data_IF_742797027822
#
_entry.id   IF_742797027822
#
_cell.length_a   1.000
_cell.length_b   1.000
_cell.length_c   1.000
_cell.angle_alpha   90.00
_cell.angle_beta   90.00
_cell.angle_gamma   90.00
#
_symmetry.space_group_name_H-M   'P 1'
#
loop_
_entity.id
_entity.type
_entity.pdbx_description
1 polymer ?
2 polymer ?
3 polymer ?
4 water ?
#
# COMPACT_ATOMS: atom_id res chain seq x y z
N UNK A 1 -11.39 13.74 10.49
CA UNK A 1 -11.28 14.37 9.18
C UNK A 1 -11.95 13.51 8.12
N UNK A 2 -11.38 13.51 6.91
CA UNK A 2 -11.91 12.69 5.82
C UNK A 2 -11.61 11.19 5.99
N UNK A 3 -12.42 10.35 5.36
CA UNK A 3 -12.26 8.89 5.45
C UNK A 3 -12.49 8.26 4.10
N UNK A 4 -12.00 7.04 3.95
CA UNK A 4 -12.19 6.32 2.70
C UNK A 4 -12.33 4.83 2.95
N UNK A 5 -13.03 4.17 2.05
CA UNK A 5 -13.04 2.71 2.01
C UNK A 5 -12.62 2.29 0.61
N UNK A 6 -11.63 1.40 0.50
CA UNK A 6 -11.14 0.99 -0.82
C UNK A 6 -10.88 -0.49 -0.86
N UNK A 7 -11.21 -1.10 -2.00
CA UNK A 7 -10.91 -2.50 -2.22
C UNK A 7 -9.96 -2.63 -3.40
N UNK A 8 -9.01 -3.53 -3.25
CA UNK A 8 -7.99 -3.77 -4.27
C UNK A 8 -8.02 -5.22 -4.64
N UNK A 9 -8.09 -5.49 -5.94
CA UNK A 9 -8.18 -6.86 -6.46
C UNK A 9 -7.07 -7.07 -7.47
N UNK A 10 -6.33 -8.17 -7.32
CA UNK A 10 -5.30 -8.55 -8.29
C UNK A 10 -5.52 -9.99 -8.73
N UNK A 11 -5.56 -10.22 -10.04
CA UNK A 11 -5.57 -11.57 -10.59
C UNK A 11 -4.41 -11.78 -11.52
N UNK A 12 -3.70 -12.90 -11.33
CA UNK A 12 -2.55 -13.21 -12.18
C UNK A 12 -2.72 -14.60 -12.79
N UNK A 13 -2.76 -14.68 -14.12
CA UNK A 13 -2.96 -15.97 -14.77
C UNK A 13 -1.73 -16.85 -14.58
N UNK A 14 -1.97 -18.14 -14.58
CA UNK A 14 -0.90 -19.11 -14.41
C UNK A 14 -0.91 -20.05 -15.59
N UNK A 15 -0.07 -19.77 -16.58
CA UNK A 15 -0.01 -20.59 -17.78
C UNK A 15 0.47 -21.97 -17.41
N UNK A 16 -0.15 -22.98 -18.01
CA UNK A 16 0.32 -24.33 -17.82
C UNK A 16 -0.70 -25.13 -17.06
N UNK A 17 -1.30 -24.55 -16.02
CA UNK A 17 -2.30 -25.27 -15.25
C UNK A 17 -3.14 -24.41 -14.32
N UNK A 18 -4.46 -24.50 -14.46
CA UNK A 18 -5.39 -24.02 -13.44
C UNK A 18 -5.76 -22.55 -13.50
N UNK A 19 -6.53 -22.12 -12.50
CA UNK A 19 -7.07 -20.77 -12.43
C UNK A 19 -6.05 -19.71 -11.98
N UNK A 20 -6.35 -18.44 -12.26
CA UNK A 20 -5.44 -17.37 -11.81
C UNK A 20 -5.29 -17.32 -10.31
N UNK A 21 -4.17 -16.80 -9.84
CA UNK A 21 -4.02 -16.44 -8.45
C UNK A 21 -4.82 -15.17 -8.23
N UNK A 22 -5.68 -15.17 -7.23
CA UNK A 22 -6.55 -14.02 -6.99
C UNK A 22 -6.37 -13.55 -5.55
N UNK A 23 -6.14 -12.26 -5.37
CA UNK A 23 -5.97 -11.68 -4.02
C UNK A 23 -6.80 -10.42 -3.92
N UNK A 24 -7.64 -10.35 -2.90
CA UNK A 24 -8.48 -9.18 -2.66
C UNK A 24 -8.17 -8.65 -1.27
N UNK A 25 -8.04 -7.33 -1.15
CA UNK A 25 -7.84 -6.73 0.18
C UNK A 25 -8.74 -5.52 0.29
N UNK A 26 -9.25 -5.28 1.49
CA UNK A 26 -10.05 -4.10 1.75
C UNK A 26 -9.43 -3.24 2.83
N UNK A 27 -9.53 -1.93 2.64
CA UNK A 27 -9.04 -0.92 3.57
C UNK A 27 -10.10 0.08 4.01
N UNK A 28 -10.05 0.47 5.27
CA UNK A 28 -10.67 1.72 5.68
C UNK A 28 -9.51 2.64 5.98
N UNK A 29 -9.45 3.76 5.27
CA UNK A 29 -8.30 4.66 5.36
C UNK A 29 -7.03 3.87 5.13
N UNK A 30 -6.09 3.89 6.07
CA UNK A 30 -4.84 3.13 5.94
C UNK A 30 -4.85 1.82 6.73
N UNK A 31 -6.04 1.34 7.06
CA UNK A 31 -6.13 0.11 7.84
C UNK A 31 -6.75 -1.03 7.01
N UNK A 32 -5.97 -2.07 6.74
CA UNK A 32 -6.52 -3.24 6.07
C UNK A 32 -7.46 -3.97 7.00
N UNK A 33 -8.64 -4.36 6.52
CA UNK A 33 -9.54 -5.05 7.44
C UNK A 33 -10.05 -6.39 6.94
N UNK A 34 -10.00 -6.63 5.63
CA UNK A 34 -10.36 -7.98 5.14
C UNK A 34 -9.37 -8.42 4.07
N UNK A 35 -9.33 -9.73 3.84
CA UNK A 35 -8.59 -10.26 2.71
C UNK A 35 -9.27 -11.50 2.15
N UNK A 36 -8.97 -11.78 0.90
CA UNK A 36 -9.25 -13.09 0.29
C UNK A 36 -8.04 -13.47 -0.52
N UNK A 37 -7.56 -14.69 -0.34
CA UNK A 37 -6.46 -15.19 -1.13
C UNK A 37 -6.84 -16.54 -1.69
N UNK A 38 -6.85 -16.67 -3.01
CA UNK A 38 -7.21 -17.95 -3.63
C UNK A 38 -6.29 -19.11 -3.23
N UNK A 39 -5.04 -18.82 -2.88
CA UNK A 39 -4.09 -19.88 -2.53
C UNK A 39 -4.25 -20.37 -1.08
N UNK A 40 -5.01 -19.64 -0.26
CA UNK A 40 -5.22 -20.03 1.15
C UNK A 40 -6.26 -21.13 1.29
N UNK A 41 -6.23 -21.82 2.43
CA UNK A 41 -7.03 -23.03 2.62
C UNK A 41 -8.50 -22.74 2.87
N UNK A 42 -8.81 -21.63 3.52
CA UNK A 42 -10.18 -21.36 3.96
C UNK A 42 -11.17 -21.11 2.83
N UNK A 43 -10.71 -20.47 1.75
CA UNK A 43 -11.59 -20.03 0.67
C UNK A 43 -12.71 -19.19 1.24
N UNK A 44 -12.39 -18.43 2.29
CA UNK A 44 -13.32 -17.46 2.83
C UNK A 44 -12.69 -16.06 2.80
N UNK A 45 -13.53 -15.03 2.70
CA UNK A 45 -13.12 -13.69 3.09
C UNK A 45 -12.76 -13.75 4.56
N UNK A 46 -11.60 -13.22 4.92
CA UNK A 46 -11.07 -13.33 6.29
C UNK A 46 -10.88 -11.98 6.94
N UNK A 47 -11.04 -11.91 8.27
CA UNK A 47 -10.81 -10.65 8.98
C UNK A 47 -9.33 -10.34 9.11
N UNK A 48 -8.99 -9.06 9.08
CA UNK A 48 -7.63 -8.59 9.22
C UNK A 48 -7.52 -7.41 10.20
N UNK A 49 -8.67 -7.00 10.75
CA UNK A 49 -8.71 -6.02 11.83
C UNK A 49 -9.65 -6.56 12.90
N UNK A 50 -9.34 -6.32 14.19
CA UNK A 50 -10.18 -6.85 15.27
C UNK A 50 -11.64 -6.39 15.21
N UNK A 51 -11.86 -5.13 14.85
CA UNK A 51 -13.21 -4.56 14.83
C UNK A 51 -14.16 -5.13 13.76
N UNK A 52 -13.63 -5.81 12.74
CA UNK A 52 -14.51 -6.44 11.77
C UNK A 52 -14.93 -7.82 12.26
N UNK A 53 -14.23 -8.35 13.25
CA UNK A 53 -14.60 -9.66 13.79
C UNK A 53 -15.92 -9.54 14.56
N UNK A 54 -16.38 -8.32 14.79
CA UNK A 54 -17.73 -8.09 15.34
C UNK A 54 -18.81 -8.62 14.41
N UNK A 55 -18.54 -8.59 13.12
CA UNK A 55 -19.53 -8.98 12.12
C UNK A 55 -19.79 -10.48 12.23
N UNK A 56 -21.06 -10.84 12.07
CA UNK A 56 -21.49 -12.21 12.25
C UNK A 56 -21.44 -13.03 10.98
N UNK A 57 -21.87 -14.29 11.08
CA UNK A 57 -21.72 -15.24 9.97
C UNK A 57 -22.41 -14.82 8.67
N UNK A 58 -23.49 -14.04 8.73
CA UNK A 58 -24.16 -13.67 7.48
C UNK A 58 -23.30 -12.68 6.71
N UNK A 59 -22.52 -11.88 7.44
CA UNK A 59 -21.59 -10.95 6.82
C UNK A 59 -20.53 -11.74 6.06
N UNK A 60 -19.90 -12.70 6.74
CA UNK A 60 -18.82 -13.45 6.15
C UNK A 60 -19.27 -14.34 5.00
N UNK A 61 -20.48 -14.91 5.09
CA UNK A 61 -21.02 -15.69 3.97
C UNK A 61 -21.25 -14.83 2.74
N UNK A 62 -21.77 -13.62 2.97
CA UNK A 62 -22.07 -12.71 1.87
C UNK A 62 -20.80 -12.16 1.23
N UNK A 63 -19.81 -11.80 2.04
CA UNK A 63 -18.57 -11.26 1.48
C UNK A 63 -17.85 -12.37 0.75
N UNK A 64 -17.95 -13.59 1.26
CA UNK A 64 -17.35 -14.73 0.59
C UNK A 64 -17.99 -14.98 -0.75
N UNK A 65 -19.33 -14.98 -0.77
CA UNK A 65 -20.08 -15.22 -1.99
C UNK A 65 -19.70 -14.17 -3.05
N UNK A 66 -19.67 -12.92 -2.63
CA UNK A 66 -19.40 -11.84 -3.57
C UNK A 66 -17.96 -11.89 -4.05
N UNK A 67 -17.02 -12.16 -3.15
CA UNK A 67 -15.63 -12.08 -3.59
C UNK A 67 -15.30 -13.26 -4.52
N UNK A 68 -15.98 -14.40 -4.37
CA UNK A 68 -15.74 -15.50 -5.30
C UNK A 68 -16.27 -15.17 -6.70
N UNK A 69 -17.39 -14.44 -6.76
CA UNK A 69 -17.91 -13.94 -8.02
C UNK A 69 -16.94 -12.95 -8.67
N UNK A 70 -16.31 -12.09 -7.85
CA UNK A 70 -15.29 -11.17 -8.36
C UNK A 70 -14.15 -11.97 -8.99
N UNK A 71 -13.76 -13.06 -8.33
CA UNK A 71 -12.65 -13.88 -8.80
C UNK A 71 -12.97 -14.49 -10.17
N UNK A 72 -14.20 -14.94 -10.33
CA UNK A 72 -14.60 -15.56 -11.59
C UNK A 72 -14.72 -14.51 -12.71
N UNK A 73 -15.17 -13.32 -12.37
CA UNK A 73 -15.20 -12.24 -13.35
C UNK A 73 -13.80 -11.91 -13.88
N UNK A 74 -12.84 -11.79 -12.98
CA UNK A 74 -11.45 -11.57 -13.39
C UNK A 74 -10.86 -12.69 -14.20
N UNK A 75 -11.22 -13.92 -13.87
CA UNK A 75 -10.77 -15.09 -14.65
C UNK A 75 -11.22 -14.94 -16.10
N UNK A 76 -12.51 -14.67 -16.28
CA UNK A 76 -13.03 -14.45 -17.63
C UNK A 76 -12.31 -13.27 -18.30
N UNK A 77 -12.12 -12.17 -17.56
CA UNK A 77 -11.50 -10.97 -18.09
C UNK A 77 -10.09 -11.23 -18.62
N UNK A 78 -9.31 -12.02 -17.89
CA UNK A 78 -7.96 -12.34 -18.36
C UNK A 78 -8.03 -13.06 -19.70
N UNK A 79 -9.00 -13.94 -19.87
CA UNK A 79 -9.19 -14.61 -21.15
C UNK A 79 -9.62 -13.65 -22.25
N UNK A 80 -10.54 -12.75 -21.92
CA UNK A 80 -11.00 -11.74 -22.88
C UNK A 80 -9.86 -10.81 -23.33
N UNK A 81 -9.08 -10.33 -22.38
CA UNK A 81 -8.00 -9.40 -22.65
C UNK A 81 -6.90 -10.05 -23.48
N UNK A 82 -6.67 -11.34 -23.26
CA UNK A 82 -5.69 -12.09 -24.04
C UNK A 82 -6.10 -12.06 -25.51
N UNK A 83 -7.41 -12.20 -25.72
CA UNK A 83 -7.98 -12.12 -27.06
C UNK A 83 -7.86 -10.72 -27.65
N UNK A 84 -8.28 -9.70 -26.91
CA UNK A 84 -8.23 -8.32 -27.39
C UNK A 84 -6.82 -7.92 -27.79
N UNK A 85 -5.83 -8.37 -27.04
CA UNK A 85 -4.46 -7.93 -27.27
C UNK A 85 -3.64 -8.93 -28.10
N UNK A 86 -4.30 -9.95 -28.62
CA UNK A 86 -3.64 -10.96 -29.46
C UNK A 86 -2.40 -11.53 -28.79
N UNK A 87 -2.55 -11.96 -27.54
CA UNK A 87 -1.46 -12.55 -26.81
C UNK A 87 -1.61 -14.08 -26.76
N UNK A 88 -0.50 -14.77 -26.57
CA UNK A 88 -0.54 -16.22 -26.54
C UNK A 88 -0.96 -16.70 -25.16
N UNK A 89 -1.15 -18.01 -25.04
CA UNK A 89 -1.45 -18.63 -23.74
C UNK A 89 -0.18 -18.95 -22.96
N UNK A 90 0.97 -18.51 -23.43
CA UNK A 90 2.23 -18.90 -22.81
C UNK A 90 2.70 -17.96 -21.69
N UNK A 91 2.21 -16.73 -21.69
CA UNK A 91 2.67 -15.76 -20.72
C UNK A 91 1.70 -15.59 -19.57
N UNK A 92 2.21 -15.07 -18.46
CA UNK A 92 1.39 -14.69 -17.33
C UNK A 92 0.98 -13.23 -17.48
N UNK A 93 -0.29 -12.93 -17.22
CA UNK A 93 -0.76 -11.55 -17.30
C UNK A 93 -1.54 -11.19 -16.03
N UNK A 94 -1.77 -9.89 -15.84
CA UNK A 94 -2.29 -9.36 -14.57
C UNK A 94 -3.45 -8.41 -14.85
N UNK A 95 -4.58 -8.63 -14.18
CA UNK A 95 -5.62 -7.60 -14.11
C UNK A 95 -5.67 -7.07 -12.68
N UNK A 96 -5.78 -5.76 -12.53
CA UNK A 96 -5.98 -5.11 -11.23
C UNK A 96 -7.23 -4.27 -11.28
N UNK A 97 -7.96 -4.26 -10.17
CA UNK A 97 -9.16 -3.45 -10.04
C UNK A 97 -9.17 -2.76 -8.68
N UNK A 98 -9.54 -1.49 -8.65
CA UNK A 98 -9.67 -0.78 -7.38
C UNK A 98 -10.96 0.01 -7.45
N UNK A 99 -11.76 -0.06 -6.37
CA UNK A 99 -12.91 0.83 -6.26
C UNK A 99 -13.16 1.21 -4.80
N UNK A 100 -13.99 2.23 -4.61
CA UNK A 100 -14.29 2.67 -3.26
C UNK A 100 -14.80 4.11 -3.24
N UNK A 101 -14.97 4.63 -2.02
CA UNK A 101 -15.57 5.93 -1.83
C UNK A 101 -14.78 6.71 -0.80
N UNK A 102 -14.75 8.03 -0.97
CA UNK A 102 -14.19 8.95 0.01
C UNK A 102 -15.34 9.74 0.64
N UNK A 103 -15.26 9.97 1.94
CA UNK A 103 -16.15 10.92 2.58
C UNK A 103 -15.31 12.01 3.21
N UNK A 104 -15.90 13.19 3.37
CA UNK A 104 -15.24 14.29 4.04
C UNK A 104 -15.48 14.24 5.53
N UNK A 105 -15.16 15.33 6.22
CA UNK A 105 -15.26 15.38 7.69
C UNK A 105 -16.67 15.17 8.21
N UNK A 106 -17.68 15.54 7.40
CA UNK A 106 -19.07 15.29 7.75
C UNK A 106 -19.52 13.85 7.50
N UNK A 107 -18.61 13.03 6.99
CA UNK A 107 -18.88 11.63 6.63
C UNK A 107 -19.92 11.50 5.53
N UNK A 108 -20.12 12.56 4.76
CA UNK A 108 -20.99 12.51 3.60
C UNK A 108 -20.15 12.19 2.37
N UNK A 109 -20.77 11.52 1.39
CA UNK A 109 -20.10 11.21 0.13
C UNK A 109 -19.33 12.38 -0.48
N UNK A 110 -18.07 12.13 -0.82
CA UNK A 110 -17.24 13.14 -1.46
C UNK A 110 -16.83 12.73 -2.88
N UNK A 111 -16.24 11.53 -3.00
CA UNK A 111 -15.81 11.01 -4.30
C UNK A 111 -15.95 9.52 -4.36
N UNK A 112 -16.18 8.99 -5.56
CA UNK A 112 -16.14 7.56 -5.83
C UNK A 112 -15.14 7.19 -6.91
N UNK A 113 -14.71 5.92 -6.91
CA UNK A 113 -13.68 5.46 -7.84
C UNK A 113 -14.01 4.05 -8.27
N UNK A 114 -13.71 3.73 -9.52
CA UNK A 114 -13.74 2.35 -9.97
C UNK A 114 -12.88 2.24 -11.22
N UNK A 115 -11.71 1.63 -11.09
CA UNK A 115 -10.79 1.59 -12.23
C UNK A 115 -10.10 0.27 -12.38
N UNK A 116 -9.62 0.03 -13.59
CA UNK A 116 -9.15 -1.26 -14.04
C UNK A 116 -7.81 -1.09 -14.77
N UNK A 117 -6.89 -2.01 -14.55
CA UNK A 117 -5.63 -1.99 -15.29
C UNK A 117 -5.30 -3.38 -15.82
N UNK A 118 -4.65 -3.44 -16.97
CA UNK A 118 -4.18 -4.72 -17.53
C UNK A 118 -2.67 -4.65 -17.69
N UNK A 119 -1.97 -5.62 -17.11
CA UNK A 119 -0.51 -5.66 -17.14
C UNK A 119 0.14 -4.35 -16.69
N UNK A 120 -0.44 -3.73 -15.67
CA UNK A 120 0.12 -2.54 -15.08
C UNK A 120 -0.22 -1.24 -15.79
N UNK A 121 -1.02 -1.31 -16.86
CA UNK A 121 -1.42 -0.10 -17.58
C UNK A 121 -2.91 0.20 -17.42
N UNK A 122 -3.25 1.48 -17.32
CA UNK A 122 -4.64 1.96 -17.40
C UNK A 122 -5.39 1.22 -18.49
N UNK A 123 -6.54 0.65 -18.13
CA UNK A 123 -7.42 0.04 -19.13
C UNK A 123 -8.70 0.88 -19.24
N UNK A 124 -9.50 0.86 -18.18
CA UNK A 124 -10.74 1.65 -18.16
C UNK A 124 -11.05 2.15 -16.74
N UNK A 125 -11.54 3.39 -16.64
CA UNK A 125 -11.83 4.02 -15.35
C UNK A 125 -13.12 4.82 -15.39
N UNK A 126 -13.91 4.72 -14.33
CA UNK A 126 -15.09 5.56 -14.19
C UNK A 126 -14.63 7.00 -13.94
N UNK A 127 -15.26 7.96 -14.60
CA UNK A 127 -14.90 9.38 -14.45
C UNK A 127 -15.49 9.92 -13.16
N UNK A 128 -15.02 11.09 -12.73
CA UNK A 128 -15.43 11.66 -11.42
C UNK A 128 -16.94 11.81 -11.27
N UNK A 129 -17.64 12.00 -12.38
CA UNK A 129 -19.08 12.21 -12.34
C UNK A 129 -19.85 10.90 -12.12
N UNK A 130 -19.13 9.79 -12.15
CA UNK A 130 -19.73 8.45 -12.02
C UNK A 130 -20.75 8.16 -13.11
N UNK A 131 -20.64 8.86 -14.24
CA UNK A 131 -21.61 8.69 -15.31
C UNK A 131 -20.97 8.28 -16.63
N UNK A 132 -19.66 8.42 -16.73
CA UNK A 132 -18.98 8.13 -17.99
C UNK A 132 -17.64 7.43 -17.76
N UNK A 133 -17.03 6.96 -18.84
CA UNK A 133 -15.82 6.15 -18.77
C UNK A 133 -14.61 6.75 -19.52
N UNK A 134 -13.42 6.50 -18.99
CA UNK A 134 -12.16 6.81 -19.66
C UNK A 134 -11.56 5.50 -20.12
N UNK A 135 -11.56 5.27 -21.44
CA UNK A 135 -10.97 4.08 -22.04
C UNK A 135 -9.62 4.43 -22.62
N UNK A 136 -8.55 3.76 -22.19
CA UNK A 136 -7.21 4.17 -22.61
C UNK A 136 -6.86 3.84 -24.06
N UNK A 137 -7.39 2.73 -24.57
CA UNK A 137 -7.08 2.33 -25.95
C UNK A 137 -8.29 1.71 -26.62
N UNK A 138 -8.11 1.17 -27.82
CA UNK A 138 -9.28 0.70 -28.57
C UNK A 138 -9.90 -0.55 -27.96
N UNK A 139 -9.09 -1.39 -27.34
CA UNK A 139 -9.61 -2.56 -26.63
C UNK A 139 -10.55 -2.10 -25.51
N UNK A 140 -10.09 -1.14 -24.72
CA UNK A 140 -10.90 -0.62 -23.62
C UNK A 140 -12.15 0.10 -24.14
N UNK A 141 -12.05 0.67 -25.34
CA UNK A 141 -13.18 1.34 -25.95
C UNK A 141 -14.30 0.34 -26.26
N UNK A 142 -13.94 -0.87 -26.67
CA UNK A 142 -14.93 -1.93 -26.83
C UNK A 142 -15.64 -2.27 -25.52
N UNK A 143 -14.89 -2.33 -24.43
CA UNK A 143 -15.49 -2.55 -23.12
C UNK A 143 -16.41 -1.36 -22.74
N UNK A 144 -15.96 -0.13 -23.02
CA UNK A 144 -16.78 1.06 -22.71
C UNK A 144 -18.15 0.99 -23.39
N UNK A 145 -18.17 0.63 -24.67
CA UNK A 145 -19.43 0.51 -25.43
C UNK A 145 -20.34 -0.53 -24.79
N UNK A 146 -19.75 -1.68 -24.46
CA UNK A 146 -20.47 -2.75 -23.79
C UNK A 146 -21.07 -2.31 -22.46
N UNK A 147 -20.27 -1.60 -21.66
CA UNK A 147 -20.75 -1.17 -20.35
C UNK A 147 -21.75 -0.02 -20.45
N UNK A 148 -21.63 0.80 -21.49
CA UNK A 148 -22.64 1.83 -21.70
C UNK A 148 -23.99 1.21 -22.05
N UNK A 149 -23.96 0.29 -23.01
CA UNK A 149 -25.18 -0.43 -23.41
C UNK A 149 -25.88 -1.11 -22.24
N UNK A 150 -25.12 -1.67 -21.30
CA UNK A 150 -25.69 -2.38 -20.16
C UNK A 150 -25.84 -1.51 -18.91
N UNK A 151 -25.61 -0.21 -19.04
CA UNK A 151 -25.83 0.73 -17.94
C UNK A 151 -25.05 0.39 -16.68
N UNK A 152 -23.78 0.02 -16.84
CA UNK A 152 -22.95 -0.36 -15.72
C UNK A 152 -22.73 0.83 -14.79
N UNK A 153 -22.45 2.01 -15.36
CA UNK A 153 -22.10 3.15 -14.52
C UNK A 153 -23.21 3.49 -13.53
N UNK A 154 -24.46 3.39 -13.98
CA UNK A 154 -25.58 3.77 -13.14
C UNK A 154 -25.66 2.89 -11.91
N UNK A 155 -25.29 1.63 -12.10
CA UNK A 155 -25.33 0.68 -11.00
C UNK A 155 -24.13 0.85 -10.06
N UNK A 156 -22.97 1.19 -10.63
CA UNK A 156 -21.81 1.49 -9.81
C UNK A 156 -22.07 2.74 -9.00
N UNK A 157 -22.67 3.73 -9.65
CA UNK A 157 -22.99 5.00 -9.01
C UNK A 157 -23.80 4.77 -7.73
N UNK A 158 -24.74 3.83 -7.80
CA UNK A 158 -25.62 3.59 -6.66
C UNK A 158 -24.84 3.01 -5.47
N UNK A 159 -23.91 2.11 -5.76
CA UNK A 159 -23.07 1.54 -4.72
C UNK A 159 -22.13 2.60 -4.17
N UNK A 160 -21.41 3.28 -5.05
CA UNK A 160 -20.36 4.19 -4.61
C UNK A 160 -20.92 5.36 -3.81
N UNK A 161 -22.09 5.86 -4.21
CA UNK A 161 -22.69 7.01 -3.54
C UNK A 161 -23.52 6.61 -2.34
N UNK A 162 -24.00 5.38 -2.33
CA UNK A 162 -24.91 4.94 -1.31
C UNK A 162 -24.36 3.85 -0.41
N UNK A 163 -24.41 2.61 -0.90
CA UNK A 163 -24.02 1.42 -0.15
C UNK A 163 -22.61 1.49 0.42
N UNK A 164 -21.66 1.92 -0.40
CA UNK A 164 -20.27 2.05 0.01
C UNK A 164 -20.13 2.99 1.22
N UNK A 165 -20.81 4.12 1.16
CA UNK A 165 -20.77 5.10 2.25
C UNK A 165 -21.41 4.58 3.53
N UNK A 166 -22.49 3.83 3.38
CA UNK A 166 -23.14 3.21 4.53
C UNK A 166 -22.23 2.21 5.21
N UNK A 167 -21.55 1.40 4.41
CA UNK A 167 -20.60 0.42 4.96
C UNK A 167 -19.53 1.14 5.75
N UNK A 168 -19.00 2.19 5.14
CA UNK A 168 -17.91 2.95 5.71
C UNK A 168 -18.32 3.55 7.06
N UNK A 169 -19.51 4.12 7.11
CA UNK A 169 -20.03 4.70 8.33
C UNK A 169 -20.22 3.64 9.42
N UNK A 170 -20.64 2.45 9.02
CA UNK A 170 -20.79 1.35 9.93
C UNK A 170 -19.44 0.90 10.48
N UNK A 171 -18.46 0.81 9.60
CA UNK A 171 -17.12 0.38 10.01
C UNK A 171 -16.48 1.42 10.91
N UNK A 172 -16.65 2.70 10.58
CA UNK A 172 -16.07 3.76 11.38
C UNK A 172 -16.63 3.74 12.81
N UNK A 173 -17.87 3.28 12.95
CA UNK A 173 -18.51 3.18 14.26
C UNK A 173 -17.99 1.98 15.05
N UNK A 174 -18.05 0.82 14.43
CA UNK A 174 -17.58 -0.39 15.07
C UNK A 174 -16.08 -0.35 15.36
N UNK A 175 -15.30 0.33 14.53
CA UNK A 175 -13.88 0.41 14.76
C UNK A 175 -13.45 1.71 15.40
N UNK A 176 -14.40 2.44 15.99
CA UNK A 176 -14.15 3.81 16.45
C UNK A 176 -12.89 3.95 17.31
N UNK A 177 -12.61 2.97 18.16
CA UNK A 177 -11.48 3.06 19.09
C UNK A 177 -10.13 3.21 18.39
N UNK A 178 -10.04 2.69 17.17
CA UNK A 178 -8.82 2.86 16.38
C UNK A 178 -9.05 3.69 15.12
N UNK A 179 -10.14 3.43 14.41
CA UNK A 179 -10.38 4.16 13.15
C UNK A 179 -10.61 5.66 13.33
N UNK A 180 -11.16 6.06 14.46
CA UNK A 180 -11.43 7.49 14.64
C UNK A 180 -10.35 8.15 15.50
N UNK A 181 -9.29 7.40 15.78
CA UNK A 181 -8.18 7.93 16.56
C UNK A 181 -7.02 8.35 15.68
N UNK A 182 -6.47 9.54 15.92
CA UNK A 182 -5.27 9.96 15.19
C UNK A 182 -4.04 9.74 16.07
N UNK A 183 -2.97 9.24 15.47
CA UNK A 183 -1.73 9.02 16.19
C UNK A 183 -0.72 10.03 15.68
N UNK A 184 -0.39 11.01 16.50
CA UNK A 184 0.54 12.06 16.09
C UNK A 184 1.96 11.49 16.02
N UNK A 185 2.77 11.99 15.08
CA UNK A 185 4.13 11.45 14.98
C UNK A 185 4.97 11.70 16.22
N UNK A 186 5.71 10.66 16.63
CA UNK A 186 6.75 10.83 17.63
C UNK A 186 8.01 11.28 16.90
N UNK A 187 8.48 12.48 17.23
CA UNK A 187 9.59 13.05 16.47
C UNK A 187 10.86 13.21 17.27
N UNK A 188 11.99 13.09 16.57
CA UNK A 188 13.29 13.42 17.15
C UNK A 188 14.29 13.62 16.04
N UNK A 189 15.44 14.15 16.39
CA UNK A 189 16.48 14.44 15.40
C UNK A 189 17.78 13.73 15.73
N UNK A 190 18.44 13.21 14.70
CA UNK A 190 19.76 12.61 14.88
C UNK A 190 20.79 13.37 14.07
N UNK A 191 22.06 13.17 14.41
CA UNK A 191 23.17 13.93 13.85
C UNK A 191 24.29 12.96 13.51
N UNK A 192 24.85 13.07 12.31
CA UNK A 192 25.92 12.19 11.88
C UNK A 192 27.02 12.98 11.19
N UNK A 193 28.26 12.83 11.64
CA UNK A 193 29.38 13.49 10.99
C UNK A 193 29.92 12.64 9.84
N UNK A 194 29.97 13.19 8.63
CA UNK A 194 30.57 12.45 7.54
C UNK A 194 32.06 12.84 7.41
N UNK A 195 32.36 14.10 7.70
CA UNK A 195 33.74 14.59 7.64
C UNK A 195 33.91 15.67 8.68
N UNK A 196 35.08 16.27 8.73
CA UNK A 196 35.31 17.34 9.70
C UNK A 196 34.55 18.61 9.32
N UNK A 197 34.00 18.67 8.12
CA UNK A 197 33.32 19.89 7.69
C UNK A 197 31.88 19.67 7.22
N UNK A 198 31.44 18.41 7.17
CA UNK A 198 30.10 18.08 6.68
C UNK A 198 29.32 17.21 7.67
N UNK A 199 28.07 17.56 7.96
CA UNK A 199 27.24 16.75 8.84
C UNK A 199 25.85 16.51 8.27
N UNK A 200 25.19 15.44 8.72
CA UNK A 200 23.84 15.16 8.28
C UNK A 200 22.90 15.24 9.47
N UNK A 201 21.82 15.99 9.31
CA UNK A 201 20.77 16.06 10.32
C UNK A 201 19.60 15.24 9.81
N UNK A 202 19.08 14.33 10.63
CA UNK A 202 17.98 13.50 10.19
C UNK A 202 16.81 13.69 11.13
N UNK A 203 15.68 14.06 10.55
CA UNK A 203 14.46 14.33 11.32
C UNK A 203 13.53 13.14 11.18
N UNK A 204 13.21 12.49 12.29
CA UNK A 204 12.38 11.27 12.30
C UNK A 204 10.94 11.51 12.72
N UNK A 205 10.00 10.87 12.02
CA UNK A 205 8.61 10.84 12.46
C UNK A 205 8.22 9.38 12.56
N UNK A 206 7.79 8.97 13.75
CA UNK A 206 7.53 7.56 14.02
C UNK A 206 6.15 7.36 14.59
N UNK A 207 5.60 6.16 14.39
CA UNK A 207 4.37 5.75 15.05
C UNK A 207 3.15 6.61 14.76
N UNK A 208 3.02 7.15 13.55
CA UNK A 208 1.89 8.02 13.28
C UNK A 208 0.81 7.34 12.45
N UNK A 209 -0.39 7.90 12.53
CA UNK A 209 -1.54 7.40 11.80
C UNK A 209 -2.55 8.53 11.67
N UNK A 210 -3.11 8.74 10.46
CA UNK A 210 -2.90 7.99 9.23
C UNK A 210 -1.56 8.30 8.56
N UNK A 211 -1.32 7.70 7.40
CA UNK A 211 0.00 7.71 6.78
C UNK A 211 0.40 9.07 6.22
N UNK A 212 -0.59 9.90 5.95
CA UNK A 212 -0.37 11.21 5.33
C UNK A 212 0.41 12.12 6.26
N UNK A 213 1.53 12.67 5.78
CA UNK A 213 2.39 13.48 6.61
C UNK A 213 3.27 14.36 5.71
N UNK A 214 3.72 15.49 6.25
CA UNK A 214 4.67 16.34 5.53
C UNK A 214 5.87 16.68 6.41
N UNK A 215 7.08 16.39 5.93
CA UNK A 215 8.31 16.79 6.61
C UNK A 215 9.05 17.75 5.72
N UNK A 216 9.43 18.90 6.24
CA UNK A 216 10.18 19.86 5.43
C UNK A 216 11.29 20.47 6.26
N UNK A 217 12.35 20.86 5.58
CA UNK A 217 13.48 21.51 6.22
C UNK A 217 13.48 22.98 5.89
N UNK A 218 13.89 23.78 6.85
CA UNK A 218 14.14 25.19 6.61
C UNK A 218 15.55 25.58 7.03
N UNK A 219 16.18 26.49 6.28
CA UNK A 219 17.39 27.15 6.78
C UNK A 219 17.15 28.63 7.01
N UNK A 220 17.40 29.08 8.23
CA UNK A 220 17.18 30.46 8.61
C UNK A 220 15.72 30.88 8.31
N UNK A 221 14.79 29.97 8.57
CA UNK A 221 13.37 30.23 8.38
C UNK A 221 12.89 30.21 6.94
N UNK A 222 13.72 29.75 6.01
CA UNK A 222 13.34 29.65 4.61
C UNK A 222 13.40 28.21 4.13
N UNK A 223 12.46 27.82 3.26
CA UNK A 223 12.40 26.43 2.79
C UNK A 223 13.68 26.02 2.08
N UNK A 224 14.16 24.83 2.42
CA UNK A 224 15.35 24.27 1.81
C UNK A 224 15.06 22.89 1.23
N UNK A 225 15.32 22.72 -0.06
CA UNK A 225 15.08 21.42 -0.69
C UNK A 225 16.37 20.83 -1.24
N UNK A 226 17.32 21.69 -1.59
CA UNK A 226 18.66 21.25 -1.97
C UNK A 226 19.38 20.56 -0.82
N UNK A 227 20.20 19.56 -1.16
CA UNK A 227 20.93 18.75 -0.19
C UNK A 227 20.04 18.12 0.86
N UNK A 228 18.77 17.87 0.52
CA UNK A 228 17.88 17.10 1.39
C UNK A 228 17.54 15.76 0.76
N UNK A 229 17.26 14.79 1.63
CA UNK A 229 16.77 13.48 1.21
C UNK A 229 15.57 13.08 2.07
N UNK A 230 14.54 12.53 1.44
CA UNK A 230 13.31 12.16 2.13
C UNK A 230 12.90 10.77 1.70
N UNK A 231 12.76 9.82 2.63
CA UNK A 231 12.30 8.47 2.25
C UNK A 231 10.79 8.40 2.13
N UNK A 232 10.34 7.47 1.30
CA UNK A 232 8.92 7.15 1.17
C UNK A 232 8.39 6.72 2.52
N UNK A 233 7.19 7.18 2.87
CA UNK A 233 6.51 6.78 4.10
C UNK A 233 6.35 5.26 4.10
N UNK A 234 6.64 4.62 5.23
CA UNK A 234 6.71 3.17 5.28
C UNK A 234 5.94 2.64 6.48
N UNK A 235 5.35 1.45 6.34
CA UNK A 235 4.63 0.83 7.45
C UNK A 235 5.56 0.29 8.53
N UNK A 236 5.23 0.55 9.78
CA UNK A 236 6.01 0.03 10.88
C UNK A 236 5.74 -1.46 11.06
N UNK A 237 4.52 -1.86 10.71
CA UNK A 237 4.12 -3.25 10.83
C UNK A 237 3.15 -3.47 11.98
N UNK A 238 2.93 -2.44 12.79
CA UNK A 238 1.94 -2.51 13.87
C UNK A 238 0.73 -1.63 13.58
N UNK A 239 0.56 -1.23 12.32
CA UNK A 239 -0.55 -0.36 11.97
C UNK A 239 -0.19 1.11 11.82
N UNK A 240 0.99 1.50 12.29
CA UNK A 240 1.42 2.88 12.20
C UNK A 240 2.47 3.04 11.10
N UNK A 241 2.92 4.26 10.89
CA UNK A 241 3.83 4.55 9.79
C UNK A 241 5.05 5.34 10.25
N UNK A 242 6.09 5.33 9.40
CA UNK A 242 7.34 6.00 9.69
C UNK A 242 7.76 6.80 8.48
N UNK A 243 8.53 7.85 8.71
CA UNK A 243 9.16 8.62 7.63
C UNK A 243 10.33 9.40 8.21
N UNK A 244 11.36 9.64 7.41
CA UNK A 244 12.36 10.63 7.84
C UNK A 244 12.79 11.50 6.67
N UNK A 245 13.37 12.64 7.03
CA UNK A 245 13.93 13.55 6.05
C UNK A 245 15.28 14.03 6.58
N UNK A 246 16.27 14.15 5.69
CA UNK A 246 17.61 14.51 6.12
C UNK A 246 18.12 15.70 5.31
N UNK A 247 18.98 16.51 5.92
CA UNK A 247 19.64 17.58 5.20
C UNK A 247 21.13 17.48 5.50
N UNK A 248 21.95 17.76 4.49
CA UNK A 248 23.38 17.91 4.68
C UNK A 248 23.75 19.36 5.00
N UNK A 249 24.51 19.55 6.07
CA UNK A 249 24.86 20.90 6.50
C UNK A 249 26.36 21.07 6.79
N UNK A 250 26.87 22.30 6.70
CA UNK A 250 28.24 22.54 7.13
C UNK A 250 28.36 22.31 8.62
N UNK A 251 29.37 21.54 9.02
CA UNK A 251 29.62 21.26 10.42
C UNK A 251 29.74 22.57 11.20
N UNK A 252 28.97 22.70 12.28
CA UNK A 252 28.98 23.93 13.07
C UNK A 252 27.80 24.83 12.80
N UNK A 253 27.07 24.60 11.71
CA UNK A 253 25.93 25.45 11.35
C UNK A 253 24.57 24.77 11.59
N UNK A 254 24.57 23.72 12.40
CA UNK A 254 23.36 22.94 12.65
C UNK A 254 22.19 23.80 13.13
N UNK A 255 22.47 24.80 13.94
CA UNK A 255 21.42 25.62 14.56
C UNK A 255 20.57 26.45 13.56
N UNK A 256 21.08 26.62 12.35
CA UNK A 256 20.34 27.34 11.31
C UNK A 256 19.17 26.53 10.80
N UNK A 257 19.20 25.21 11.03
CA UNK A 257 18.29 24.32 10.32
C UNK A 257 17.17 23.82 11.22
N UNK A 258 15.95 23.86 10.70
CA UNK A 258 14.79 23.39 11.45
C UNK A 258 13.96 22.44 10.60
N UNK A 259 13.44 21.41 11.24
CA UNK A 259 12.56 20.44 10.60
C UNK A 259 11.11 20.74 10.97
N UNK A 260 10.22 20.71 9.99
CA UNK A 260 8.84 21.10 10.21
C UNK A 260 7.88 19.95 9.89
N UNK A 261 7.01 19.63 10.85
CA UNK A 261 6.19 18.44 10.73
C UNK A 261 4.71 18.76 10.72
N UNK A 262 4.03 18.30 9.68
CA UNK A 262 2.60 18.52 9.53
C UNK A 262 1.88 17.19 9.50
N UNK A 263 0.87 17.05 10.34
CA UNK A 263 0.11 15.80 10.45
C UNK A 263 -1.24 16.13 11.08
N UNK A 264 -2.30 15.43 10.67
CA UNK A 264 -3.63 15.81 11.19
C UNK A 264 -3.78 15.50 12.67
N UNK A 265 -2.86 14.71 13.21
CA UNK A 265 -2.84 14.42 14.64
C UNK A 265 -2.17 15.51 15.46
N UNK A 266 -1.66 16.52 14.77
CA UNK A 266 -0.98 17.66 15.40
C UNK A 266 -1.84 18.91 15.25
N UNK A 267 -2.35 19.44 16.37
CA UNK A 267 -3.14 20.68 16.37
C UNK A 267 -2.42 21.81 15.62
N UNK A 268 -1.12 21.92 15.85
CA UNK A 268 -0.29 22.89 15.16
C UNK A 268 0.97 22.20 14.63
N UNK A 269 1.47 22.62 13.44
CA UNK A 269 2.76 22.16 12.94
C UNK A 269 3.85 22.16 14.00
N UNK A 270 4.69 21.15 13.97
CA UNK A 270 5.75 20.97 14.95
C UNK A 270 7.09 21.40 14.36
N UNK A 271 7.92 22.06 15.16
CA UNK A 271 9.25 22.47 14.74
C UNK A 271 10.32 21.75 15.56
N UNK A 272 11.30 21.16 14.90
CA UNK A 272 12.41 20.50 15.59
C UNK A 272 13.73 21.18 15.29
N UNK A 273 14.59 21.21 16.29
CA UNK A 273 15.92 21.80 16.17
C UNK A 273 16.93 20.83 16.78
N UNK A 274 18.18 20.91 16.36
CA UNK A 274 19.21 19.99 16.85
C UNK A 274 19.65 20.32 18.28
N UNK B 1 4.73 -5.07 -22.16
CA UNK B 1 4.83 -5.54 -20.80
C UNK B 1 5.61 -4.55 -19.94
N UNK B 2 4.91 -3.78 -19.12
CA UNK B 2 5.55 -2.89 -18.16
C UNK B 2 6.34 -3.70 -17.15
N UNK B 3 7.57 -3.28 -16.90
CA UNK B 3 8.36 -3.90 -15.86
C UNK B 3 9.00 -2.84 -14.99
N UNK B 4 8.56 -2.77 -13.74
CA UNK B 4 9.07 -1.78 -12.80
C UNK B 4 9.84 -2.44 -11.69
N UNK B 5 11.02 -1.90 -11.40
CA UNK B 5 11.93 -2.53 -10.45
C UNK B 5 11.55 -2.13 -9.03
N UNK B 6 11.74 -3.04 -8.07
CA UNK B 6 11.28 -2.69 -6.72
C UNK B 6 12.16 -1.66 -6.01
N UNK B 7 11.52 -0.74 -5.31
CA UNK B 7 12.24 0.06 -4.32
C UNK B 7 12.24 -0.72 -3.01
N UNK B 8 13.33 -0.61 -2.26
CA UNK B 8 13.54 -1.42 -1.05
C UNK B 8 13.97 -0.55 0.13
N UNK B 9 13.30 -0.73 1.26
CA UNK B 9 13.77 -0.18 2.53
C UNK B 9 13.81 -1.27 3.57
N UNK B 10 14.88 -1.30 4.37
CA UNK B 10 15.04 -2.28 5.45
C UNK B 10 15.19 -1.51 6.75
N UNK B 11 14.42 -1.85 7.77
CA UNK B 11 14.31 -1.02 8.97
C UNK B 11 13.61 -1.78 10.09
N UNK B 12 13.73 -1.29 11.33
CA UNK B 12 13.06 -1.95 12.45
C UNK B 12 11.69 -1.35 12.72
N UNK B 13 10.80 -2.14 13.30
CA UNK B 13 9.47 -1.64 13.67
C UNK B 13 9.54 -0.60 14.80
N UNK B 14 10.39 -0.88 15.80
CA UNK B 14 10.54 0.00 16.96
C UNK B 14 11.98 0.50 17.01
N UNK B 15 12.25 1.57 17.80
CA UNK B 15 13.62 2.06 17.93
C UNK B 15 14.60 0.94 18.32
N UNK B 16 15.76 0.89 17.68
CA UNK B 16 16.68 -0.23 17.82
C UNK B 16 17.56 -0.10 19.05
N UNK B 17 17.43 -1.06 19.96
CA UNK B 17 18.28 -1.12 21.14
C UNK B 17 18.79 -2.54 21.28
N UNK B 18 20.11 -2.70 21.26
CA UNK B 18 20.73 -4.01 21.42
C UNK B 18 20.19 -4.73 22.65
N UNK B 19 19.83 -6.00 22.46
CA UNK B 19 19.38 -6.80 23.59
C UNK B 19 17.88 -6.83 23.73
N UNK B 20 17.18 -5.89 23.11
CA UNK B 20 15.73 -5.85 23.23
C UNK B 20 15.02 -6.32 21.97
N UNK B 21 13.99 -7.14 22.18
CA UNK B 21 13.13 -7.67 21.15
C UNK B 21 12.55 -6.57 20.26
N UNK B 22 12.34 -6.90 18.99
CA UNK B 22 12.00 -5.91 17.97
C UNK B 22 11.57 -6.65 16.71
N UNK B 23 11.24 -5.92 15.66
CA UNK B 23 10.84 -6.55 14.39
C UNK B 23 11.66 -5.95 13.25
N UNK B 24 12.13 -6.82 12.36
CA UNK B 24 12.89 -6.38 11.20
C UNK B 24 11.96 -6.39 10.00
N UNK B 25 11.91 -5.27 9.30
CA UNK B 25 11.04 -5.08 8.14
C UNK B 25 11.81 -4.96 6.84
N UNK B 26 11.29 -5.56 5.79
CA UNK B 26 11.73 -5.24 4.44
C UNK B 26 10.52 -4.78 3.64
N UNK B 27 10.49 -3.50 3.29
CA UNK B 27 9.37 -2.94 2.55
C UNK B 27 9.75 -2.83 1.08
N UNK B 28 9.04 -3.57 0.23
CA UNK B 28 9.27 -3.51 -1.21
C UNK B 28 8.05 -2.88 -1.89
N UNK B 29 8.30 -1.92 -2.79
CA UNK B 29 7.20 -1.20 -3.39
C UNK B 29 7.56 -0.75 -4.80
N UNK B 30 6.57 -0.29 -5.56
CA UNK B 30 6.83 0.29 -6.85
C UNK B 30 7.20 -0.71 -7.94
N UNK B 31 6.89 -1.98 -7.73
CA UNK B 31 7.30 -3.00 -8.68
C UNK B 31 6.13 -3.59 -9.47
N UNK B 32 6.49 -4.12 -10.64
CA UNK B 32 5.54 -4.77 -11.54
C UNK B 32 6.36 -5.63 -12.49
N UNK B 33 5.93 -6.89 -12.72
CA UNK B 33 4.75 -7.56 -12.17
C UNK B 33 4.94 -7.97 -10.71
N UNK B 34 3.95 -8.68 -10.17
CA UNK B 34 3.84 -8.86 -8.72
C UNK B 34 4.68 -9.99 -8.18
N UNK B 35 5.07 -10.93 -9.05
CA UNK B 35 5.93 -12.04 -8.62
C UNK B 35 7.27 -11.50 -8.12
N UNK B 36 7.64 -11.84 -6.89
CA UNK B 36 8.86 -11.32 -6.31
C UNK B 36 9.38 -12.27 -5.22
N UNK B 37 10.69 -12.30 -5.03
CA UNK B 37 11.29 -13.16 -4.01
C UNK B 37 11.96 -12.28 -2.98
N UNK B 38 11.57 -12.40 -1.72
CA UNK B 38 12.14 -11.55 -0.67
C UNK B 38 12.55 -12.42 0.52
N UNK B 39 13.79 -12.26 0.96
CA UNK B 39 14.28 -12.94 2.15
C UNK B 39 14.92 -11.95 3.10
N UNK B 40 14.80 -12.22 4.40
CA UNK B 40 15.56 -11.47 5.38
C UNK B 40 16.80 -12.29 5.76
N UNK B 41 17.94 -11.61 5.88
CA UNK B 41 19.20 -12.29 6.15
C UNK B 41 19.75 -11.93 7.51
N UNK B 42 20.29 -12.93 8.21
CA UNK B 42 21.07 -12.70 9.41
C UNK B 42 22.47 -13.23 9.17
N UNK B 43 23.45 -12.33 9.14
CA UNK B 43 24.84 -12.70 8.86
C UNK B 43 24.98 -13.49 7.56
N UNK B 44 24.26 -13.05 6.54
CA UNK B 44 24.38 -13.62 5.22
C UNK B 44 23.53 -14.85 5.00
N UNK B 45 22.90 -15.36 6.07
CA UNK B 45 22.10 -16.58 5.95
C UNK B 45 20.61 -16.28 6.07
N UNK B 46 19.83 -16.89 5.18
CA UNK B 46 18.37 -16.68 5.14
C UNK B 46 17.66 -17.04 6.45
N UNK B 47 16.86 -16.11 6.97
CA UNK B 47 16.06 -16.33 8.17
C UNK B 47 14.78 -17.08 7.80
N UNK B 48 14.44 -18.11 8.59
CA UNK B 48 13.42 -19.07 8.17
C UNK B 48 11.97 -18.64 8.37
N UNK B 49 11.59 -18.13 9.54
CA UNK B 49 10.17 -17.84 9.67
C UNK B 49 9.87 -16.35 9.54
N UNK B 50 9.74 -15.95 8.27
CA UNK B 50 9.44 -14.59 7.87
C UNK B 50 8.02 -14.55 7.31
N UNK B 51 7.22 -13.58 7.76
CA UNK B 51 5.86 -13.42 7.27
C UNK B 51 5.78 -12.22 6.32
N UNK B 52 4.69 -12.07 5.60
CA UNK B 52 4.52 -10.88 4.76
C UNK B 52 3.06 -10.47 4.63
N UNK B 53 2.86 -9.20 4.28
CA UNK B 53 1.53 -8.62 4.12
C UNK B 53 0.83 -9.20 2.89
N UNK B 54 -0.47 -8.95 2.80
CA UNK B 54 -1.26 -9.30 1.61
C UNK B 54 -0.95 -8.35 0.45
N UNK B 55 -0.81 -8.89 -0.74
CA UNK B 55 -0.47 -8.08 -1.91
C UNK B 55 -1.48 -6.95 -2.14
N UNK B 56 -0.98 -5.73 -2.28
CA UNK B 56 -1.85 -4.61 -2.59
C UNK B 56 -1.09 -3.69 -3.52
N UNK B 57 -1.70 -2.60 -3.94
CA UNK B 57 -1.03 -1.74 -4.91
C UNK B 57 -1.45 -0.30 -4.78
N UNK B 58 -0.60 0.56 -5.34
CA UNK B 58 -0.79 2.00 -5.28
C UNK B 58 -1.62 2.51 -6.46
N UNK B 59 -1.88 3.81 -6.45
CA UNK B 59 -2.69 4.45 -7.48
C UNK B 59 -2.09 4.25 -8.88
N UNK B 60 -0.77 4.19 -8.97
CA UNK B 60 -0.11 4.03 -10.26
C UNK B 60 0.00 2.56 -10.65
N UNK B 61 -0.73 1.71 -9.90
CA UNK B 61 -0.83 0.25 -10.13
C UNK B 61 0.39 -0.56 -9.69
N UNK B 62 1.42 0.08 -9.16
CA UNK B 62 2.60 -0.68 -8.77
C UNK B 62 2.37 -1.36 -7.40
N UNK B 63 2.98 -2.52 -7.22
CA UNK B 63 2.66 -3.35 -6.06
C UNK B 63 3.49 -2.98 -4.84
N UNK B 64 3.03 -3.37 -3.65
CA UNK B 64 3.89 -3.26 -2.48
C UNK B 64 3.62 -4.40 -1.50
N UNK B 65 4.66 -4.78 -0.77
CA UNK B 65 4.58 -5.86 0.22
C UNK B 65 5.47 -5.53 1.40
N UNK B 66 5.07 -5.95 2.59
CA UNK B 66 5.93 -5.81 3.75
C UNK B 66 6.31 -7.20 4.24
N UNK B 67 7.61 -7.48 4.28
CA UNK B 67 8.11 -8.72 4.86
C UNK B 67 8.69 -8.43 6.23
N UNK B 68 8.50 -9.33 7.18
CA UNK B 68 8.90 -9.02 8.55
C UNK B 68 9.10 -10.24 9.41
N UNK B 69 9.99 -10.10 10.39
CA UNK B 69 10.26 -11.16 11.35
C UNK B 69 10.76 -10.56 12.65
N UNK B 70 10.60 -11.30 13.74
CA UNK B 70 11.14 -10.91 15.03
C UNK B 70 12.66 -11.00 15.05
N UNK B 71 13.32 -10.07 15.72
CA UNK B 71 14.77 -10.12 15.84
C UNK B 71 15.23 -9.32 17.05
N UNK B 72 16.46 -9.57 17.47
CA UNK B 72 17.06 -8.84 18.57
C UNK B 72 18.40 -8.34 18.07
N UNK B 73 18.50 -7.03 17.85
CA UNK B 73 19.75 -6.48 17.34
C UNK B 73 20.89 -6.61 18.34
N UNK B 74 22.11 -6.72 17.83
CA UNK B 74 23.34 -6.66 18.62
C UNK B 74 24.31 -5.77 17.87
N UNK B 75 25.50 -5.56 18.42
CA UNK B 75 26.47 -4.81 17.66
C UNK B 75 27.21 -5.80 16.75
N UNK B 76 27.19 -7.07 17.14
CA UNK B 76 27.84 -8.12 16.36
C UNK B 76 27.13 -8.40 15.04
N UNK B 77 25.84 -8.69 15.14
CA UNK B 77 25.08 -9.26 14.03
C UNK B 77 24.77 -8.25 12.93
N UNK B 78 24.77 -8.74 11.69
CA UNK B 78 24.45 -7.91 10.55
C UNK B 78 23.22 -8.43 9.83
N UNK B 79 22.22 -7.57 9.68
CA UNK B 79 20.97 -7.97 9.05
C UNK B 79 20.80 -7.32 7.70
N UNK B 80 20.09 -8.01 6.80
CA UNK B 80 19.89 -7.52 5.46
C UNK B 80 18.61 -8.07 4.85
N UNK B 81 18.19 -7.46 3.75
CA UNK B 81 17.08 -7.97 2.95
C UNK B 81 17.59 -8.30 1.55
N UNK B 82 17.19 -9.45 1.03
CA UNK B 82 17.58 -9.87 -0.32
C UNK B 82 16.36 -9.99 -1.23
N UNK B 83 16.38 -9.24 -2.33
CA UNK B 83 15.22 -9.19 -3.21
C UNK B 83 15.55 -9.65 -4.64
N UNK B 84 14.74 -10.55 -5.17
CA UNK B 84 14.87 -10.89 -6.59
C UNK B 84 13.57 -10.61 -7.33
N UNK B 85 13.69 -10.19 -8.58
CA UNK B 85 12.56 -9.77 -9.40
C UNK B 85 12.99 -9.86 -10.85
N UNK B 86 12.04 -10.04 -11.76
CA UNK B 86 12.37 -10.25 -13.17
C UNK B 86 13.21 -9.09 -13.72
N UNK B 87 13.02 -7.90 -13.17
CA UNK B 87 13.79 -6.73 -13.57
C UNK B 87 15.22 -6.71 -13.04
N UNK B 88 15.56 -7.69 -12.20
CA UNK B 88 16.90 -7.71 -11.58
C UNK B 88 17.72 -8.87 -12.13
N UNK B 89 18.90 -8.56 -12.66
CA UNK B 89 19.76 -9.58 -13.24
C UNK B 89 20.25 -10.55 -12.17
N UNK B 90 20.48 -10.03 -10.96
CA UNK B 90 20.81 -10.87 -9.81
C UNK B 90 20.25 -10.24 -8.54
N UNK B 91 20.00 -11.08 -7.51
CA UNK B 91 19.38 -10.59 -6.27
C UNK B 91 20.04 -9.33 -5.71
N UNK B 92 19.22 -8.35 -5.34
CA UNK B 92 19.73 -7.14 -4.72
C UNK B 92 19.72 -7.27 -3.19
N UNK B 93 20.82 -6.90 -2.56
CA UNK B 93 20.95 -7.01 -1.11
C UNK B 93 21.01 -5.62 -0.52
N UNK B 94 20.13 -5.32 0.44
CA UNK B 94 20.17 -4.04 1.12
C UNK B 94 20.41 -4.28 2.60
N UNK B 95 21.45 -3.66 3.14
CA UNK B 95 21.86 -3.91 4.51
C UNK B 95 21.03 -3.08 5.50
N UNK B 96 20.65 -3.67 6.62
CA UNK B 96 19.99 -2.89 7.66
C UNK B 96 20.97 -1.93 8.32
N UNK B 97 20.62 -0.65 8.29
CA UNK B 97 21.37 0.42 8.97
C UNK B 97 20.42 1.04 9.98
N UNK B 98 20.74 0.93 11.26
CA UNK B 98 19.82 1.41 12.29
C UNK B 98 19.65 2.94 12.26
N UNK B 99 20.50 3.61 11.49
CA UNK B 99 20.38 5.06 11.29
C UNK B 99 19.74 5.44 9.94
N UNK B 100 19.70 4.48 9.02
CA UNK B 100 19.34 4.64 7.58
C UNK B 100 20.42 5.34 6.75
N UNK C 1 -18.14 -3.44 2.77
CA UNK C 1 -18.78 -4.47 1.97
C UNK C 1 -18.56 -4.26 0.48
N UNK C 2 -18.26 -5.33 -0.25
CA UNK C 2 -17.94 -5.19 -1.67
C UNK C 2 -19.19 -5.22 -2.54
N UNK C 3 -18.98 -4.87 -3.81
CA UNK C 3 -20.04 -4.84 -4.81
C UNK C 3 -20.83 -6.14 -4.88
N UNK C 4 -22.16 -6.03 -4.96
CA UNK C 4 -23.01 -7.20 -5.05
C UNK C 4 -22.84 -7.89 -6.42
N UNK C 5 -22.81 -7.10 -7.47
CA UNK C 5 -22.74 -7.65 -8.82
C UNK C 5 -21.52 -7.15 -9.57
N UNK C 6 -20.89 -8.02 -10.33
CA UNK C 6 -19.77 -7.58 -11.14
C UNK C 6 -20.16 -7.78 -12.61
N UNK C 7 -19.33 -7.24 -13.48
CA UNK C 7 -19.57 -7.25 -14.91
C UNK C 7 -18.27 -7.63 -15.59
N UNK C 8 -18.35 -8.42 -16.66
CA UNK C 8 -17.13 -8.78 -17.33
C UNK C 8 -16.83 -7.71 -18.36
N UNK C 9 -15.56 -7.52 -18.67
CA UNK C 9 -15.16 -6.47 -19.58
C UNK C 9 -15.15 -6.92 -21.05
#
# INVERSE_FOLDING_TARGET
>A
GSHSMRYFFTSVSRPGRGEPRFIAVGYVDDTQFVRFDSDAASQRMEPRAPWIEQEGPEYWDGETRKVKAHSQTHRVDLGTLRGYYNQSEAGSHTVQRMYGCDVGSDWRFLRGYHQYAYDGKDYIALKEDLRSWTAADMAAQTTKHKWEAAHVAEQLRAYLEGTCVEWLRRYLENGKETLQRTDAPKTHMTHHAVSDHEATLRCWALSFYPAEITLTWQRDGEDQTQDTELVETRPAGDGTFQKWVAVVVPSGQEQRYTCHVQHEGLPKPLTLRW
>B
MIQRTPKIQVYSRHPAENGKSNFLNCYVSGFHPSDIEVDLLKNGERIEKVEHSDLSFSKDWSFYLLYYTEFTPTEKDEYACRVNHVTLSQPKIVKWDRDM
>C
GILEFVFTL
#
